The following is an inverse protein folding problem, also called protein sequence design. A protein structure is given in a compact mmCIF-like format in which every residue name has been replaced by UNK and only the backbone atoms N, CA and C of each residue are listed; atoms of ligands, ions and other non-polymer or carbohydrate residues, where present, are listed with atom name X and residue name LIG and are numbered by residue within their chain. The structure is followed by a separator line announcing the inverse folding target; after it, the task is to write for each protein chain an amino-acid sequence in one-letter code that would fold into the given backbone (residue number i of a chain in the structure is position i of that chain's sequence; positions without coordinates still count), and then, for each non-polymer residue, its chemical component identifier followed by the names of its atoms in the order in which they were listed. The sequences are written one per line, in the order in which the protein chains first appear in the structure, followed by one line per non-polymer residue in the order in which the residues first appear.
data_IF_596804319909
#
_entry.id   IF_596804319909
#
_cell.length_a   1.000
_cell.length_b   1.000
_cell.length_c   1.000
_cell.angle_alpha   90.00
_cell.angle_beta   90.00
_cell.angle_gamma   90.00
#
_symmetry.space_group_name_H-M   'P 1'
#
loop_
_entity.id
_entity.type
_entity.pdbx_description
1 polymer ?
#
# COMPACT_ATOMS: atom_id res chain seq x y z
N UNK A 1 7.85 12.14 -14.02
CA UNK A 1 7.26 10.45 -14.04
C UNK A 1 8.05 9.39 -14.35
N UNK A 2 8.26 8.81 -13.56
CA UNK A 2 8.92 7.32 -13.83
C UNK A 2 8.50 6.65 -14.90
N UNK A 3 8.85 6.38 -16.09
CA UNK A 3 8.80 5.34 -16.65
C UNK A 3 8.82 4.13 -16.23
N UNK A 4 7.88 3.27 -16.11
CA UNK A 4 7.86 1.86 -16.42
C UNK A 4 8.98 1.03 -17.34
N UNK A 5 10.42 0.16 -17.29
CA UNK A 5 10.48 -0.12 -18.27
C UNK A 5 9.04 -1.11 -18.97
N UNK A 6 10.28 -1.28 -20.17
CA UNK A 6 9.23 -1.36 -21.76
C UNK A 6 10.16 -3.16 -21.96
N UNK A 7 9.22 -4.17 -22.22
CA UNK A 7 9.44 -5.33 -22.50
C UNK A 7 9.59 -5.17 -24.21
N UNK A 8 10.43 -6.41 -24.78
CA UNK A 8 10.35 -6.24 -25.95
C UNK A 8 8.98 -6.41 -26.93
N UNK A 9 8.47 -6.58 -26.87
CA UNK A 9 6.94 -5.80 -27.06
C UNK A 9 6.66 -4.62 -27.00
N UNK A 10 7.17 -3.27 -26.77
CA UNK A 10 7.23 -2.15 -26.17
C UNK A 10 5.67 -2.22 -25.34
N UNK A 11 5.16 -3.10 -24.57
CA UNK A 11 4.61 -2.81 -23.23
C UNK A 11 5.09 -2.76 -21.74
N UNK A 12 4.31 -2.26 -21.50
CA UNK A 12 5.15 -1.48 -19.48
C UNK A 12 4.78 -3.03 -18.87
N UNK A 13 6.05 -3.39 -18.18
CA UNK A 13 6.34 -4.01 -17.40
C UNK A 13 6.61 -3.76 -16.06
N UNK A 14 5.89 -4.21 -14.82
CA UNK A 14 6.43 -4.13 -13.55
C UNK A 14 7.52 -4.16 -12.79
N UNK A 15 8.59 -3.86 -12.69
CA UNK A 15 9.71 -4.09 -12.28
C UNK A 15 10.52 -3.17 -11.83
N UNK A 16 9.85 -2.61 -10.58
CA UNK A 16 10.55 -1.73 -9.61
C UNK A 16 11.02 -2.18 -8.32
N UNK A 17 11.92 -1.35 -7.63
CA UNK A 17 12.73 -1.86 -6.96
C UNK A 17 11.64 -2.13 -5.27
N UNK A 18 12.07 -3.02 -5.00
CA UNK A 18 11.64 -2.59 -3.14
C UNK A 18 12.59 -2.24 -2.37
N UNK A 19 11.94 -1.75 -1.94
CA UNK A 19 12.61 -0.83 -0.76
C UNK A 19 12.14 -1.26 0.61
N UNK A 20 11.83 0.15 1.43
CA UNK A 20 11.96 -0.05 2.66
C UNK A 20 10.40 -0.83 3.09
N UNK A 21 10.84 -1.96 3.83
CA UNK A 21 9.17 -2.86 4.46
C UNK A 21 8.75 -2.36 5.52
N UNK A 22 7.49 -1.94 5.45
CA UNK A 22 6.82 -1.65 7.07
C UNK A 22 5.65 -3.00 7.07
N UNK A 23 5.23 -3.21 8.75
CA UNK A 23 4.19 -3.98 8.84
C UNK A 23 3.10 -3.52 9.50
N UNK A 24 1.80 -3.39 9.45
CA UNK A 24 0.76 -2.16 10.01
C UNK A 24 -0.27 -3.83 10.24
N UNK A 25 -0.81 -3.90 11.54
CA UNK A 25 -1.44 -4.39 12.52
C UNK A 25 -2.73 -4.04 11.73
N UNK A 26 -3.69 -5.00 11.21
CA UNK A 26 -4.66 -4.59 10.57
C UNK A 26 -5.79 -5.08 12.18
N UNK A 27 -6.64 -4.29 12.66
CA UNK A 27 -7.41 -4.56 13.65
C UNK A 27 -9.06 -4.10 13.61
N UNK A 28 -10.02 -3.68 14.50
CA UNK A 28 -11.11 -2.73 14.76
C UNK A 28 -10.74 -1.28 14.80
N UNK A 29 -9.86 -0.89 15.09
CA UNK A 29 -9.69 0.17 14.80
C UNK A 29 -8.90 0.78 13.76
N UNK A 30 -8.74 2.01 13.20
CA UNK A 30 -7.76 2.73 12.11
C UNK A 30 -6.63 2.45 13.04
N UNK A 31 -5.31 1.68 11.63
CA UNK A 31 -4.17 1.51 12.15
C UNK A 31 -3.61 1.93 11.02
N UNK A 32 -2.45 3.00 11.26
CA UNK A 32 -1.42 3.94 10.30
C UNK A 32 -0.35 3.25 10.35
N UNK A 33 0.41 3.62 8.95
CA UNK A 33 2.17 3.64 7.98
C UNK A 33 2.59 4.34 9.21
N UNK A 34 3.95 4.29 9.14
CA UNK A 34 4.88 5.19 8.82
C UNK A 34 4.61 6.60 7.85
N UNK A 35 5.33 7.42 7.55
CA UNK A 35 4.86 8.29 6.43
C UNK A 35 6.26 7.95 5.22
N UNK A 36 5.55 7.83 4.50
CA UNK A 36 6.49 7.14 2.89
C UNK A 36 7.60 8.07 3.14
N UNK A 37 8.88 7.33 2.58
CA UNK A 37 10.15 8.46 2.28
C UNK A 37 9.79 9.41 1.38
N UNK A 38 11.13 10.21 1.03
CA UNK A 38 10.71 11.66 0.18
C UNK A 38 10.79 11.26 -0.96
N UNK A 39 11.03 9.83 -1.20
CA UNK A 39 11.02 10.02 -2.85
C UNK A 39 10.32 8.44 -3.51
N UNK A 40 8.90 7.83 -2.71
CA UNK A 40 8.37 7.43 -2.86
C UNK A 40 6.93 7.49 -3.25
N UNK A 41 7.12 6.99 -4.95
CA UNK A 41 5.92 7.10 -5.62
C UNK A 41 5.01 5.89 -5.84
N UNK A 42 5.28 5.05 -5.70
CA UNK A 42 4.75 3.57 -5.42
C UNK A 42 4.83 2.93 -4.63
N UNK A 43 4.23 2.11 -3.60
CA UNK A 43 4.01 1.18 -2.71
C UNK A 43 3.22 -0.05 -3.18
N UNK A 44 3.90 -1.23 -2.61
CA UNK A 44 2.92 -2.10 -3.11
C UNK A 44 2.41 -3.06 -1.37
N UNK A 45 1.12 -3.02 -1.72
CA UNK A 45 0.65 -3.84 -0.10
C UNK A 45 -0.06 -4.67 -0.32
N UNK A 46 0.03 -5.83 0.43
CA UNK A 46 -0.47 -7.24 0.71
C UNK A 46 -0.89 -7.40 1.95
N UNK A 47 -2.20 -7.83 2.01
CA UNK A 47 -2.74 -8.32 3.67
C UNK A 47 -2.80 -9.52 4.24
N UNK A 48 -2.72 -10.34 5.34
CA UNK A 48 -2.72 -11.40 5.02
C UNK A 48 -4.42 -11.40 5.73
N UNK A 49 -5.48 -10.93 5.84
CA UNK A 49 -6.58 -10.41 6.07
C UNK A 49 -7.47 -9.25 5.28
N UNK A 50 -8.66 -9.52 4.70
CA UNK A 50 -9.28 -8.44 4.04
C UNK A 50 -9.62 -7.07 5.17
N UNK A 51 -9.46 -6.36 4.23
CA UNK A 51 -9.06 -4.57 5.22
C UNK A 51 -9.65 -3.41 4.05
N UNK A 52 -9.56 -2.36 4.55
CA UNK A 52 -9.84 -1.29 4.17
C UNK A 52 -8.91 -0.21 4.66
N UNK A 53 -8.79 0.85 3.16
CA UNK A 53 -7.46 1.40 2.77
C UNK A 53 -7.67 2.78 2.89
N UNK A 54 -7.34 3.94 3.86
CA UNK A 54 -7.58 5.34 3.24
C UNK A 54 -6.06 5.89 3.41
N UNK A 55 -5.98 7.31 2.12
CA UNK A 55 -4.48 7.20 2.13
C UNK A 55 -4.75 8.64 2.01
N UNK A 56 -3.59 9.52 3.05
CA UNK A 56 -2.75 11.06 2.87
C UNK A 56 -2.86 11.31 4.00
N UNK A 57 -1.65 12.40 4.51
CA UNK A 57 -0.90 12.72 5.61
C UNK A 57 -1.32 12.41 7.11
N UNK A 58 -2.43 12.28 7.19
CA UNK A 58 -3.03 11.53 8.56
C UNK A 58 -4.49 10.97 8.16
N UNK A 59 -4.13 9.63 7.59
CA UNK A 59 -5.40 9.31 7.05
C UNK A 59 -6.13 8.47 8.56
N UNK A 60 -7.37 8.40 7.96
CA UNK A 60 -8.09 7.08 8.86
C UNK A 60 -8.96 6.76 8.06
N UNK A 61 -8.71 5.65 8.38
CA UNK A 61 -9.64 4.20 7.88
C UNK A 61 -10.87 3.60 8.04
N UNK A 62 -11.75 4.03 7.32
CA UNK A 62 -13.23 3.29 7.62
C UNK A 62 -13.63 2.22 6.61
N UNK A 63 -15.13 1.35 7.12
CA UNK A 63 -15.56 0.36 6.43
C UNK A 63 -15.72 0.93 4.64
N UNK A 64 -15.94 2.36 4.54
CA UNK A 64 -16.53 3.25 3.22
C UNK A 64 -15.24 3.19 2.25
N UNK A 65 -13.83 3.05 2.47
CA UNK A 65 -12.88 3.14 2.20
C UNK A 65 -12.03 2.15 0.90
N UNK A 66 -11.25 2.24 0.35
CA UNK A 66 -10.99 0.90 -0.43
C UNK A 66 -10.77 -0.22 0.29
N UNK A 67 -11.49 -1.79 -0.51
CA UNK A 67 -11.46 -2.67 -0.20
C UNK A 67 -10.04 -3.28 -0.68
N UNK A 68 -9.15 -4.07 0.24
CA UNK A 68 -7.76 -4.34 -0.20
C UNK A 68 -8.31 -6.47 0.58
N UNK A 69 -8.50 -7.23 -0.63
CA UNK A 69 -8.56 -8.38 -0.55
C UNK A 69 -7.23 -9.12 0.49
N UNK A 70 -7.66 -10.43 1.14
CA UNK A 70 -6.77 -11.10 1.54
C UNK A 70 -5.37 -11.89 0.72
N UNK A 71 -4.68 -11.85 0.72
CA UNK A 71 -3.62 -12.35 -0.28
C UNK A 71 -3.36 -12.07 -1.49
N UNK A 72 -3.64 -11.04 -1.91
CA UNK A 72 -3.82 -10.40 -3.28
C UNK A 72 -2.39 -9.02 -2.75
N UNK A 73 -1.91 -8.88 -3.82
CA UNK A 73 -0.88 -7.81 -3.55
C UNK A 73 -1.59 -6.58 -4.73
N UNK A 74 -1.36 -5.70 -4.33
CA UNK A 74 -1.97 -4.58 -5.36
C UNK A 74 -0.72 -3.09 -5.07
N UNK A 75 -0.70 -2.57 -6.33
CA UNK A 75 0.32 -1.37 -6.39
C UNK A 75 -0.34 0.07 -6.58
N UNK A 76 0.18 0.80 -5.44
CA UNK A 76 -1.21 2.30 -5.48
C UNK A 76 0.36 3.29 -5.71
N UNK A 77 -0.20 4.16 -6.29
CA UNK A 77 0.63 5.73 -6.84
C UNK A 77 0.36 5.85 -5.56
N UNK A 78 1.30 7.46 -5.19
CA UNK A 78 1.19 7.96 -3.73
C UNK A 78 2.05 8.99 -4.07
N UNK A 79 2.20 9.85 -2.95
CA UNK A 79 2.98 11.30 -2.81
C UNK A 79 3.64 11.02 -2.04
N UNK A 80 4.89 11.81 -1.67
CA UNK A 80 6.28 11.49 -0.35
C UNK A 80 5.63 11.88 0.65
N UNK A 81 5.60 11.08 1.30
CA UNK A 81 5.24 11.65 2.97
C UNK A 81 4.13 11.64 3.79
N UNK A 82 3.24 10.58 2.22
CA UNK A 82 1.79 10.50 2.89
C UNK A 82 2.00 9.15 3.87
N UNK A 83 0.75 8.64 4.71
CA UNK A 83 0.93 7.41 5.07
C UNK A 83 -0.46 6.13 4.37
N UNK A 84 -0.57 5.37 4.53
CA UNK A 84 -1.95 4.59 4.61
C UNK A 84 -2.09 4.33 5.68
N UNK A 85 -3.59 4.39 6.27
CA UNK A 85 -4.45 3.92 7.00
C UNK A 85 -5.41 2.29 6.66
N UNK A 86 -4.95 1.56 7.68
CA UNK A 86 -6.25 0.55 7.40
C UNK A 86 -6.79 0.03 8.64
N UNK A 87 -7.74 -0.60 8.24
CA UNK A 87 -9.50 -1.43 9.30
C UNK A 87 -9.70 -2.55 8.73
N UNK A 88 -9.64 -3.42 9.76
CA UNK A 88 -10.32 -4.88 9.54
C UNK A 88 -11.55 -4.67 8.85
N UNK A 89 -12.22 -5.69 7.66
CA UNK A 89 -12.74 -6.16 6.89
C UNK A 89 -14.09 -7.01 7.78
N UNK A 90 -13.22 -7.68 8.90
CA UNK A 90 -13.72 -8.74 9.60
C UNK A 90 -13.11 -9.38 10.82
N UNK A 91 -11.68 -9.53 10.01
CA UNK A 91 -10.66 -10.81 11.14
C UNK A 91 -9.81 -9.39 10.90
N UNK A 92 -8.55 -10.33 12.07
CA UNK A 92 -7.29 -9.22 12.00
C UNK A 92 -6.93 -9.70 11.61
N UNK A 93 -5.23 -8.97 11.33
CA UNK A 93 -4.48 -9.09 10.44
C UNK A 93 -2.86 -8.12 10.15
N UNK A 94 -2.73 -8.63 9.26
CA UNK A 94 -1.46 -7.85 9.29
C UNK A 94 -0.78 -7.29 7.28
N UNK A 95 -0.91 -6.24 7.30
CA UNK A 95 -0.78 -5.06 6.13
C UNK A 95 0.58 -5.35 6.12
N UNK A 96 1.15 -6.16 4.80
CA UNK A 96 2.45 -6.03 4.17
C UNK A 96 2.85 -4.73 3.46
N UNK A 97 3.65 -3.71 3.57
CA UNK A 97 3.75 -2.59 2.96
C UNK A 97 5.02 -2.78 2.48
N UNK A 98 5.71 -2.10 0.94
CA UNK A 98 6.83 -2.27 0.74
C UNK A 98 6.68 -0.47 -0.02
N UNK A 99 7.23 0.00 0.13
CA UNK A 99 7.65 1.26 -1.20
C UNK A 99 8.67 0.69 -2.18
N UNK A 100 8.13 1.28 -3.52
CA UNK A 100 9.13 0.73 -4.30
C UNK A 100 9.90 1.73 -5.07
N UNK A 101 11.07 1.79 -5.42
CA UNK A 101 11.88 2.71 -6.20
C UNK A 101 11.85 2.35 -7.70
#
# INVERSE_FOLDING_TARGET
MPVLPIDDFGQRIQVLLPGTPQAVTIDAASRTSLPFGADTTVIRLVATSACFLAFGPAPVATAGDHYLPAGVPEYFRVVPGMAVAVVRAGTDGTLHLSEML
#
